data_IF_277870876651
#
_entry.id   IF_277870876651
#
_cell.length_a   1.000
_cell.length_b   1.000
_cell.length_c   1.000
_cell.angle_alpha   90.00
_cell.angle_beta   90.00
_cell.angle_gamma   90.00
#
_symmetry.space_group_name_H-M   'P 1'
#
loop_
_entity.id
_entity.type
_entity.pdbx_description
1 polymer ?
#
# COMPACT_ATOMS: atom_id res chain seq x y z
N UNK A 1 -20.69 -8.93 9.40
CA UNK A 1 -19.61 -8.29 8.65
C UNK A 1 -18.14 -8.89 9.60
N UNK A 2 -17.01 -8.34 9.20
CA UNK A 2 -16.10 -8.60 9.83
C UNK A 2 -15.41 -7.37 9.72
N UNK A 3 -14.83 -6.93 10.44
CA UNK A 3 -14.05 -5.67 10.80
C UNK A 3 -12.56 -6.36 10.94
N UNK A 4 -11.70 -5.40 10.70
CA UNK A 4 -9.79 -5.95 10.59
C UNK A 4 -9.47 -5.04 11.36
N UNK A 5 -8.66 -5.18 11.76
CA UNK A 5 -7.81 -4.29 13.40
C UNK A 5 -6.25 -4.79 13.36
N UNK A 6 -5.29 -3.63 12.79
CA UNK A 6 -4.20 -3.65 13.07
C UNK A 6 -3.47 -2.98 14.06
N UNK A 7 -2.37 -3.71 14.79
CA UNK A 7 -1.46 -3.11 15.98
C UNK A 7 -0.72 -1.97 14.55
N UNK A 8 -0.20 -1.05 15.08
CA UNK A 8 0.48 0.09 14.10
C UNK A 8 2.30 -0.18 13.96
N UNK A 9 2.57 -0.28 15.61
CA UNK A 9 3.52 -0.99 16.12
C UNK A 9 4.31 -2.28 15.96
N UNK A 10 3.46 -3.31 15.77
CA UNK A 10 3.87 -4.34 14.92
C UNK A 10 3.74 -4.31 13.55
N UNK A 11 3.12 -3.79 12.74
CA UNK A 11 3.23 -3.44 11.43
C UNK A 11 4.67 -3.03 10.84
N UNK A 12 4.85 -1.62 11.64
CA UNK A 12 5.92 -1.32 12.01
C UNK A 12 7.24 -1.71 12.18
N UNK A 13 7.48 -2.65 12.90
CA UNK A 13 8.27 -3.54 13.37
C UNK A 13 8.55 -4.90 12.05
N UNK A 14 7.60 -5.00 11.45
CA UNK A 14 7.94 -5.83 10.26
C UNK A 14 8.86 -5.59 9.29
N UNK A 15 8.81 -3.98 8.95
CA UNK A 15 9.95 -3.51 8.03
C UNK A 15 11.19 -3.59 8.02
N UNK A 16 11.98 -3.87 7.17
CA UNK A 16 13.37 -3.85 7.29
C UNK A 16 13.92 -2.48 8.03
N UNK A 17 14.79 -2.93 9.40
CA UNK A 17 14.70 -0.83 9.85
C UNK A 17 15.85 -0.24 8.89
N UNK A 18 16.32 -0.90 8.21
CA UNK A 18 16.98 0.14 7.49
C UNK A 18 16.27 0.38 6.20
N UNK A 19 15.08 -0.22 6.19
CA UNK A 19 14.54 0.44 4.67
C UNK A 19 13.19 2.09 5.29
N UNK A 20 13.83 0.91 6.93
CA UNK A 20 12.07 1.94 7.69
C UNK A 20 12.95 3.10 8.09
N UNK A 21 14.43 3.24 8.54
CA UNK A 21 14.54 4.76 8.66
C UNK A 21 15.01 5.31 7.48
N UNK A 22 15.38 5.03 6.17
CA UNK A 22 15.26 5.18 4.76
C UNK A 22 13.77 6.33 4.49
N UNK A 23 12.60 5.56 5.15
CA UNK A 23 11.34 5.81 4.27
C UNK A 23 10.97 7.04 5.40
N UNK A 24 11.51 6.72 6.53
CA UNK A 24 11.25 8.07 7.76
C UNK A 24 12.15 9.27 7.36
N UNK A 25 13.29 9.44 6.96
CA UNK A 25 14.25 10.15 6.55
C UNK A 25 13.55 10.91 5.45
N UNK A 26 12.95 10.18 4.10
CA UNK A 26 12.43 11.00 3.35
C UNK A 26 10.98 11.13 3.15
N UNK A 27 10.43 10.98 4.54
CA UNK A 27 9.14 11.22 5.02
C UNK A 27 8.02 10.73 3.93
N UNK A 28 8.08 9.71 4.00
CA UNK A 28 7.06 8.38 3.14
C UNK A 28 6.83 6.90 4.07
N UNK A 29 5.90 7.65 3.50
CA UNK A 29 4.74 5.98 4.60
C UNK A 29 4.95 4.81 4.38
N UNK A 30 5.58 4.32 5.38
CA UNK A 30 5.63 2.71 4.78
C UNK A 30 4.19 1.68 4.86
N UNK A 31 3.10 2.31 4.64
CA UNK A 31 2.25 1.81 4.46
C UNK A 31 1.68 2.14 3.02
N UNK A 32 2.55 3.34 2.46
CA UNK A 32 2.24 3.39 1.00
C UNK A 32 3.02 3.09 -0.37
N UNK A 33 4.07 1.80 0.59
CA UNK A 33 4.96 1.63 0.13
C UNK A 33 4.81 0.15 -0.22
N UNK A 34 4.67 -0.40 -1.83
CA UNK A 34 4.71 -1.82 -2.18
C UNK A 34 6.32 -2.34 -1.63
N UNK A 35 5.48 -3.34 -0.79
CA UNK A 35 6.41 -4.20 -0.45
C UNK A 35 5.99 -5.69 -0.52
N UNK A 36 7.29 -6.60 -0.78
CA UNK A 36 6.97 -7.66 -0.73
C UNK A 36 6.64 -8.61 0.54
N UNK A 37 5.29 -8.22 1.00
CA UNK A 37 4.66 -9.16 1.92
C UNK A 37 3.09 -10.25 1.97
N UNK A 38 3.07 -10.71 2.38
CA UNK A 38 1.78 -11.65 2.10
C UNK A 38 0.89 -10.92 3.72
N UNK A 39 -0.24 -10.99 3.67
CA UNK A 39 -1.51 -11.20 4.54
C UNK A 39 -1.73 -12.02 4.78
N UNK A 40 -2.05 -13.07 5.79
CA UNK A 40 -2.65 -14.18 6.22
C UNK A 40 -3.44 -13.97 7.19
N UNK A 41 -4.78 -14.37 7.22
CA UNK A 41 -5.98 -14.04 7.96
C UNK A 41 -6.40 -15.63 7.88
N UNK A 42 -6.09 -16.27 9.57
CA UNK A 42 -6.55 -17.25 10.02
C UNK A 42 -7.27 -17.69 11.46
N UNK A 43 -8.20 -18.29 11.44
CA UNK A 43 -8.85 -18.46 12.93
C UNK A 43 -7.43 -18.60 13.69
N UNK A 44 -7.80 -18.17 15.21
CA UNK A 44 -6.46 -18.03 16.53
C UNK A 44 -6.11 -19.23 16.58
N UNK A 45 -7.18 -20.65 17.17
CA UNK A 45 -6.36 -22.04 16.93
C UNK A 45 -5.31 -22.33 16.31
N UNK A 46 -5.14 -21.46 15.12
CA UNK A 46 -4.18 -22.46 13.93
C UNK A 46 -2.84 -21.50 13.80
N UNK A 47 -2.98 -20.33 14.16
CA UNK A 47 -2.13 -19.31 14.22
C UNK A 47 -0.77 -19.48 14.22
N UNK A 48 -0.46 -19.90 15.49
CA UNK A 48 1.11 -20.76 15.73
C UNK A 48 1.27 -21.66 15.36
N UNK A 49 0.37 -22.39 14.88
CA UNK A 49 1.30 -23.80 13.85
C UNK A 49 1.17 -22.72 12.29
N UNK A 50 0.79 -21.82 11.73
CA UNK A 50 1.45 -20.86 10.76
C UNK A 50 2.34 -20.32 10.97
N UNK A 51 2.48 -19.67 11.85
CA UNK A 51 3.82 -18.71 12.30
C UNK A 51 5.00 -19.73 12.51
N UNK A 52 4.71 -21.10 13.04
CA UNK A 52 6.21 -22.01 13.27
C UNK A 52 6.09 -22.13 11.43
N UNK A 53 5.41 -22.70 10.76
CA UNK A 53 5.49 -23.27 9.78
C UNK A 53 6.49 -21.98 8.85
N UNK A 54 5.95 -21.01 8.46
CA UNK A 54 6.93 -20.29 8.26
C UNK A 54 7.63 -19.40 8.82
N UNK A 55 8.32 -19.42 10.00
CA UNK A 55 9.56 -19.54 10.33
C UNK A 55 10.70 -20.57 10.06
N UNK A 56 10.15 -21.69 10.02
CA UNK A 56 11.32 -22.98 9.54
C UNK A 56 11.05 -22.61 8.14
N UNK A 57 10.81 -21.62 7.57
CA UNK A 57 11.65 -21.56 6.18
C UNK A 57 12.01 -20.49 5.83
N UNK A 58 12.70 -19.67 7.18
CA UNK A 58 13.35 -18.46 7.28
C UNK A 58 12.88 -17.68 6.50
N UNK A 59 11.54 -17.22 6.83
CA UNK A 59 10.68 -15.86 6.51
C UNK A 59 10.14 -15.56 7.88
N UNK A 60 10.41 -14.19 8.02
CA UNK A 60 9.71 -13.43 8.93
C UNK A 60 8.48 -13.44 9.16
N UNK A 61 7.50 -13.49 9.77
CA UNK A 61 6.06 -13.35 10.09
C UNK A 61 6.15 -12.89 11.88
N UNK A 62 4.73 -12.34 11.83
CA UNK A 62 4.67 -11.56 13.03
C UNK A 62 3.17 -11.46 13.17
N UNK A 63 2.22 -11.57 14.01
CA UNK A 63 0.81 -11.26 14.60
C UNK A 63 0.74 -9.42 14.56
N UNK A 64 0.20 -9.09 13.42
CA UNK A 64 -0.18 -7.48 13.31
C UNK A 64 -1.26 -7.39 13.64
N UNK A 65 -2.46 -7.65 13.96
CA UNK A 65 -3.81 -7.45 14.47
C UNK A 65 -4.91 -8.29 14.22
N UNK A 66 -6.09 -8.59 14.48
CA UNK A 66 -7.21 -9.25 14.61
C UNK A 66 -8.31 -8.81 13.92
N UNK A 67 -9.09 -10.05 13.61
CA UNK A 67 -10.35 -10.31 13.01
C UNK A 67 -11.74 -9.94 14.13
N UNK A 68 -12.40 -8.88 14.33
CA UNK A 68 -13.56 -8.83 14.75
C UNK A 68 -14.97 -8.92 14.18
N UNK A 69 -16.35 -8.60 14.89
CA UNK A 69 -17.17 -8.48 14.43
C UNK A 69 -17.52 -7.13 14.47
N UNK A 70 -17.79 -6.78 13.01
CA UNK A 70 -17.94 -4.72 12.40
C UNK A 70 -18.16 -4.81 11.54
N UNK A 71 -17.35 -3.92 10.71
CA UNK A 71 -17.38 -3.47 9.00
C UNK A 71 -16.10 -2.61 9.19
N UNK A 72 -15.16 -2.71 8.23
CA UNK A 72 -13.91 -1.64 7.92
C UNK A 72 -12.60 -2.27 8.32
N UNK A 73 -11.79 -1.70 8.25
CA UNK A 73 -10.34 -1.53 8.60
C UNK A 73 -10.24 -0.48 9.37
N UNK A 74 -9.39 -0.86 10.77
CA UNK A 74 -8.50 -0.22 11.55
C UNK A 74 -7.33 -0.25 12.00
N UNK A 75 -6.93 0.90 12.22
CA UNK A 75 -5.13 0.97 12.99
C UNK A 75 -5.27 1.24 14.03
N UNK A 76 -4.21 0.38 15.46
CA UNK A 76 -4.24 1.21 16.52
C UNK A 76 -2.93 1.34 16.78
N UNK A 77 -2.90 2.60 16.90
CA UNK A 77 -1.74 3.81 17.48
C UNK A 77 -1.72 4.30 18.57
N UNK A 78 -0.59 3.98 19.32
CA UNK A 78 -0.83 4.98 20.97
C UNK A 78 -1.88 4.47 21.92
N UNK A 79 -2.50 3.53 21.74
CA UNK A 79 -3.83 3.20 22.05
C UNK A 79 -5.03 3.84 21.41
N UNK A 80 -5.09 4.88 20.13
CA UNK A 80 -5.95 5.04 19.53
C UNK A 80 -6.10 4.46 18.61
N UNK A 81 -7.84 4.35 18.09
CA UNK A 81 -8.40 3.08 16.81
C UNK A 81 -8.40 4.39 15.94
N UNK A 82 -7.73 4.55 14.99
CA UNK A 82 -8.46 5.10 13.64
C UNK A 82 -9.25 4.39 12.61
N UNK A 83 -9.69 4.79 11.73
CA UNK A 83 -10.32 4.03 10.65
C UNK A 83 -9.33 4.15 9.42
N UNK A 84 -8.80 3.12 8.87
CA UNK A 84 -8.06 2.89 7.62
C UNK A 84 -8.41 3.25 6.23
N UNK A 85 -8.89 4.80 5.82
CA UNK A 85 -9.45 5.23 4.84
C UNK A 85 -8.34 4.77 3.53
N UNK A 86 -8.61 4.32 2.53
CA UNK A 86 -7.80 4.46 1.46
C UNK A 86 -7.28 6.31 1.37
N UNK A 87 -6.00 5.74 1.98
CA UNK A 87 -5.00 6.92 0.92
C UNK A 87 -5.26 7.21 -0.42
N UNK A 88 -5.55 8.38 -0.89
CA UNK A 88 -5.36 8.38 -2.59
C UNK A 88 -3.89 8.77 -3.04
N UNK A 89 -2.95 7.45 -2.44
CA UNK A 89 -1.70 7.79 -2.75
C UNK A 89 -1.08 7.19 -3.65
N UNK A 90 -0.84 7.54 -5.05
CA UNK A 90 0.19 6.70 -5.52
C UNK A 90 1.47 6.58 -4.90
N UNK A 91 2.15 5.58 -5.57
CA UNK A 91 3.34 5.05 -4.96
C UNK A 91 4.68 6.24 -5.40
N UNK A 92 5.44 6.37 -4.16
CA UNK A 92 6.22 7.68 -4.46
C UNK A 92 6.97 7.45 -5.83
N UNK A 93 7.52 6.99 -6.86
CA UNK A 93 7.50 6.23 -7.71
C UNK A 93 7.01 6.80 -9.05
N UNK A 94 5.58 7.28 -9.32
CA UNK A 94 4.72 7.19 -9.88
C UNK A 94 4.55 8.63 -10.81
N UNK A 95 4.90 9.07 -11.88
CA UNK A 95 4.57 10.43 -12.25
C UNK A 95 3.30 11.02 -11.80
N UNK A 96 2.09 10.11 -11.53
CA UNK A 96 1.10 10.30 -11.14
C UNK A 96 0.89 11.27 -10.12
N UNK A 97 1.70 10.97 -8.89
CA UNK A 97 2.08 11.50 -7.21
C UNK A 97 2.08 13.10 -7.39
N UNK A 98 2.93 13.50 -8.88
CA UNK A 98 3.27 14.85 -9.16
C UNK A 98 2.05 15.51 -9.40
N UNK A 99 1.36 14.94 -10.69
CA UNK A 99 0.07 15.46 -10.91
C UNK A 99 -1.48 16.04 -10.17
N UNK A 100 -1.32 14.85 -9.24
CA UNK A 100 -2.18 14.97 -8.10
C UNK A 100 -1.99 15.27 -6.58
N UNK A 101 -0.78 15.78 -6.10
CA UNK A 101 -0.06 15.78 -5.22
C UNK A 101 0.03 14.81 -4.28
N UNK A 102 0.41 15.13 -2.88
CA UNK A 102 0.58 14.54 -1.46
C UNK A 102 0.04 14.51 -0.79
N UNK A 103 -1.44 15.60 -0.70
CA UNK A 103 -2.45 15.11 0.13
C UNK A 103 -3.71 14.87 -0.09
N UNK A 104 -4.96 14.70 0.62
CA UNK A 104 -5.97 14.47 0.14
C UNK A 104 -6.22 15.56 -0.90
N UNK A 105 -6.98 15.60 -2.00
CA UNK A 105 -7.65 16.36 -2.62
C UNK A 105 -8.95 17.03 -1.99
N UNK A 106 -8.80 17.99 -1.61
CA UNK A 106 -10.33 18.76 -1.42
C UNK A 106 -11.70 18.53 -2.41
N UNK A 107 -11.20 18.14 -3.67
CA UNK A 107 -12.48 18.35 -4.51
C UNK A 107 -11.61 16.73 -5.76
N UNK A 108 -12.39 15.51 -4.77
CA UNK A 108 -12.12 14.40 -5.56
C UNK A 108 -12.62 14.17 -7.24
N UNK A 109 -13.69 14.89 -7.51
CA UNK A 109 -14.16 14.85 -9.23
C UNK A 109 -13.20 15.86 -9.96
N UNK A 110 -12.51 16.50 -9.20
CA UNK A 110 -11.63 17.86 -10.07
C UNK A 110 -10.54 16.63 -9.96
N UNK A 111 -10.06 16.07 -8.93
CA UNK A 111 -8.89 14.97 -8.81
C UNK A 111 -8.79 13.90 -9.68
N UNK A 112 -10.14 12.82 -9.73
CA UNK A 112 -10.39 12.05 -11.00
C UNK A 112 -10.21 12.42 -12.53
N UNK A 113 -10.66 13.84 -12.67
CA UNK A 113 -10.54 14.36 -14.25
C UNK A 113 -9.22 14.54 -14.83
N UNK A 114 -8.33 14.88 -13.46
CA UNK A 114 -7.02 15.17 -13.48
C UNK A 114 -6.11 13.61 -14.16
N UNK A 115 -6.79 12.84 -13.62
CA UNK A 115 -6.13 11.09 -13.47
C UNK A 115 -6.07 10.92 -14.85
N UNK A 116 -7.47 10.91 -15.62
CA UNK A 116 -8.60 10.96 -16.77
C UNK A 116 -7.11 11.04 -17.75
N UNK A 117 -7.34 12.20 -17.77
CA UNK A 117 -6.52 13.10 -18.73
C UNK A 117 -4.75 12.72 -18.73
N UNK A 118 -4.30 12.74 -17.66
CA UNK A 118 -2.96 12.28 -17.25
C UNK A 118 -2.93 10.47 -18.30
N UNK A 119 -3.89 9.43 -17.86
CA UNK A 119 -4.14 8.15 -18.30
C UNK A 119 -4.41 8.48 -19.86
N UNK A 120 -4.95 9.60 -20.51
CA UNK A 120 -5.19 9.39 -21.65
C UNK A 120 -3.85 10.07 -22.58
N UNK A 121 -3.21 11.09 -22.17
CA UNK A 121 -1.91 11.90 -22.32
C UNK A 121 -0.96 10.16 -22.48
N UNK A 122 -0.73 9.60 -21.37
CA UNK A 122 0.18 7.99 -21.63
C UNK A 122 -0.15 7.09 -22.44
N UNK A 123 -1.24 7.15 -22.68
CA UNK A 123 -2.03 6.57 -24.30
C UNK A 123 -1.59 6.76 -25.05
N UNK A 124 -2.20 7.86 -25.25
CA UNK A 124 -1.51 8.74 -26.27
C UNK A 124 0.31 8.87 -26.94
N UNK A 125 0.76 8.81 -26.06
CA UNK A 125 2.12 8.72 -25.88
C UNK A 125 2.94 7.18 -26.24
N UNK A 126 1.94 6.15 -25.27
CA UNK A 126 2.76 4.97 -25.77
C UNK A 126 2.22 4.56 -27.28
N UNK A 127 1.28 4.72 -27.71
CA UNK A 127 1.11 4.75 -29.02
C UNK A 127 1.35 5.23 -29.95
N UNK A 128 1.98 6.37 -29.80
CA UNK A 128 3.19 7.23 -30.90
C UNK A 128 4.45 6.48 -30.87
N UNK A 129 4.78 5.98 -29.26
CA UNK A 129 6.53 5.40 -29.53
C UNK A 129 5.93 4.12 -30.37
N UNK A 130 5.07 3.10 -29.96
CA UNK A 130 5.03 1.79 -30.62
C UNK A 130 4.92 2.24 -32.00
N UNK A 131 3.79 3.07 -32.53
CA UNK A 131 3.95 3.46 -33.94
C UNK A 131 5.30 3.83 -34.75
N UNK A 132 6.38 4.74 -34.28
CA UNK A 132 7.65 4.78 -34.54
C UNK A 132 8.49 3.62 -34.51
N UNK A 133 8.25 2.72 -33.77
CA UNK A 133 9.06 1.55 -33.31
C UNK A 133 8.67 0.65 -34.77
N UNK A 134 7.01 0.32 -34.97
CA UNK A 134 7.16 -0.62 -35.90
C UNK A 134 7.25 0.02 -37.49
N UNK A 135 7.11 1.40 -37.59
CA UNK A 135 7.52 2.15 -38.56
C UNK A 135 9.67 1.54 -38.81
N UNK A 136 9.95 1.44 -37.80
CA UNK A 136 11.58 1.23 -38.17
C UNK A 136 12.07 -0.10 -38.33
N UNK A 137 10.99 -1.09 -38.35
CA UNK A 137 10.60 -2.71 -38.50
C UNK A 137 10.38 -2.88 -39.63
N UNK A 138 9.64 -1.93 -40.53
CA UNK A 138 9.49 -1.76 -41.87
C UNK A 138 11.17 -1.43 -42.90
#
# INVERSE_FOLDING_TARGET
>A
KKALVFDYEKLRDCVNPRVLKMLEELKIDFMGVSIDSLMIICPEEVAEKVKKVVRSSGVKIEEVGWVEKGEGAYIVEDGVRKEIKPKFRESAYTPLKKVVGEEMPEDFEKMRKKIDEAVLKAIEKKNLVLKKLMDKIK
#
